data_IF_848002823873
#
_entry.id   IF_848002823873
#
_cell.length_a   1.000
_cell.length_b   1.000
_cell.length_c   1.000
_cell.angle_alpha   90.00
_cell.angle_beta   90.00
_cell.angle_gamma   90.00
#
_symmetry.space_group_name_H-M   'P 1'
#
loop_
_entity.id
_entity.type
_entity.pdbx_description
1 polymer ?
#
# COMPACT_ATOMS: atom_id res chain seq x y z
N UNK A 1 -55.22 -5.44 34.33
CA UNK A 1 -54.79 -5.12 33.03
C UNK A 1 -53.38 -4.57 33.35
N UNK A 2 -52.50 -5.35 32.07
CA UNK A 2 -51.19 -5.10 32.20
C UNK A 2 -50.95 -3.82 31.09
N UNK A 3 -50.49 -3.20 31.34
CA UNK A 3 -49.99 -2.40 30.07
C UNK A 3 -48.27 -2.91 29.45
N UNK A 4 -48.38 -3.55 28.22
CA UNK A 4 -47.09 -3.07 27.39
C UNK A 4 -46.62 -2.06 26.78
N UNK A 5 -45.68 -1.32 27.21
CA UNK A 5 -45.02 -0.51 26.58
C UNK A 5 -44.01 -1.22 25.74
N UNK A 6 -44.30 -1.07 24.35
CA UNK A 6 -43.04 -1.56 23.04
C UNK A 6 -42.52 -0.02 22.95
N UNK A 7 -40.96 0.02 23.13
CA UNK A 7 -40.34 0.55 22.94
C UNK A 7 -39.81 0.43 21.56
N UNK A 8 -40.56 1.04 20.67
CA UNK A 8 -39.76 0.82 19.14
C UNK A 8 -38.14 1.75 18.42
N UNK A 9 -37.31 0.81 18.77
CA UNK A 9 -35.58 1.67 18.41
C UNK A 9 -35.97 1.73 17.00
N UNK A 10 -35.73 3.24 16.86
CA UNK A 10 -35.22 3.57 14.94
C UNK A 10 -33.96 3.31 15.29
N UNK A 11 -33.81 2.20 14.09
CA UNK A 11 -32.22 1.87 14.08
C UNK A 11 -32.02 3.11 12.71
N UNK A 12 -31.34 4.32 13.17
CA UNK A 12 -30.59 5.25 12.63
C UNK A 12 -29.70 4.46 11.39
N UNK A 13 -29.64 4.49 9.83
CA UNK A 13 -28.91 4.32 8.77
C UNK A 13 -27.89 5.51 9.54
N UNK A 14 -26.75 5.35 9.71
CA UNK A 14 -25.33 5.89 9.25
C UNK A 14 -25.07 6.35 8.06
N UNK A 15 -25.27 7.08 7.67
CA UNK A 15 -24.93 7.31 6.37
C UNK A 15 -23.92 7.07 5.90
N UNK A 16 -22.96 5.79 5.32
CA UNK A 16 -21.43 5.50 4.90
C UNK A 16 -21.04 6.67 3.98
N UNK A 17 -20.90 7.63 4.67
CA UNK A 17 -19.49 8.47 4.28
C UNK A 17 -19.17 8.51 3.22
N UNK A 18 -19.12 8.49 1.48
CA UNK A 18 -19.20 8.70 0.37
C UNK A 18 -17.60 8.83 0.58
N UNK A 19 -16.23 8.40 0.51
CA UNK A 19 -15.06 8.45 0.44
C UNK A 19 -15.15 9.78 -0.11
N UNK A 20 -14.36 10.74 0.28
CA UNK A 20 -14.27 12.19 -0.84
C UNK A 20 -13.49 11.59 -2.01
N UNK A 21 -13.02 11.20 -2.91
CA UNK A 21 -13.33 11.36 -3.90
C UNK A 21 -11.81 12.78 -3.48
N UNK A 22 -10.44 12.32 -3.45
CA UNK A 22 -9.33 13.06 -4.00
C UNK A 22 -9.09 13.62 -5.03
N UNK A 23 -9.72 15.02 -4.99
CA UNK A 23 -9.45 15.88 -6.14
C UNK A 23 -8.34 16.68 -6.74
N UNK A 24 -7.83 16.58 -5.67
CA UNK A 24 -6.18 17.26 -5.67
C UNK A 24 -5.10 16.86 -6.50
N UNK A 25 -4.69 18.13 -7.05
CA UNK A 25 -4.05 17.96 -8.01
C UNK A 25 -2.59 18.07 -7.44
N UNK A 26 -1.35 16.64 -7.77
CA UNK A 26 -0.01 16.87 -7.62
C UNK A 26 0.66 16.45 -9.17
N UNK A 27 1.85 17.04 -8.72
CA UNK A 27 2.58 17.66 -9.77
C UNK A 27 3.91 17.38 -9.45
N UNK A 28 4.83 15.91 -10.13
CA UNK A 28 6.10 16.00 -9.70
C UNK A 28 6.50 16.64 -10.59
N UNK A 29 7.47 17.17 -10.12
CA UNK A 29 8.95 17.46 -11.43
C UNK A 29 10.15 16.08 -11.31
N UNK A 30 10.74 15.89 -12.23
CA UNK A 30 11.35 14.73 -12.20
C UNK A 30 12.46 15.18 -12.81
N UNK A 31 13.88 15.59 -11.71
CA UNK A 31 15.26 15.74 -13.07
C UNK A 31 15.48 14.77 -14.12
N UNK A 32 15.17 13.09 -13.87
CA UNK A 32 15.44 12.30 -14.66
C UNK A 32 14.16 11.49 -14.11
N UNK A 33 13.73 10.90 -15.57
CA UNK A 33 12.62 9.63 -15.30
C UNK A 33 12.88 8.63 -16.36
N UNK A 34 12.50 7.27 -15.44
CA UNK A 34 12.71 5.96 -15.66
C UNK A 34 11.19 5.64 -15.84
N UNK A 35 10.66 5.18 -16.82
CA UNK A 35 9.60 4.37 -17.32
C UNK A 35 9.20 3.51 -17.33
N UNK A 36 10.10 2.57 -17.40
CA UNK A 36 10.35 0.96 -17.74
C UNK A 36 9.50 0.65 -18.62
N UNK A 37 8.83 1.11 -20.02
CA UNK A 37 8.97 1.33 -20.91
C UNK A 37 10.25 0.90 -22.27
N UNK A 38 10.73 2.39 -22.28
CA UNK A 38 11.72 2.99 -22.90
C UNK A 38 13.14 2.63 -22.50
N UNK A 39 14.22 2.40 -23.43
CA UNK A 39 15.07 2.21 -22.87
C UNK A 39 16.34 3.40 -22.81
N UNK A 40 15.75 4.66 -22.55
CA UNK A 40 16.10 6.31 -22.87
C UNK A 40 15.67 6.61 -21.16
N UNK A 41 16.37 7.31 -20.81
CA UNK A 41 15.86 8.12 -19.16
C UNK A 41 15.83 9.73 -19.91
N UNK A 42 14.67 10.10 -20.01
CA UNK A 42 14.11 11.39 -19.93
C UNK A 42 14.10 12.43 -18.99
N UNK A 43 14.68 13.28 -19.72
CA UNK A 43 15.28 14.83 -18.54
C UNK A 43 13.82 15.68 -18.52
N UNK A 44 14.45 16.28 -16.88
CA UNK A 44 12.99 17.23 -16.42
C UNK A 44 11.54 17.47 -17.29
N UNK A 45 10.91 16.23 -16.27
CA UNK A 45 9.83 15.39 -16.80
C UNK A 45 8.62 16.38 -15.87
N UNK A 46 7.40 16.04 -16.08
CA UNK A 46 6.47 16.33 -14.98
C UNK A 46 5.44 15.39 -15.63
N UNK A 47 5.55 14.44 -13.65
CA UNK A 47 3.95 13.62 -13.83
C UNK A 47 2.65 14.27 -13.05
N UNK A 48 1.81 14.21 -13.62
CA UNK A 48 0.88 14.82 -13.48
C UNK A 48 -0.58 13.64 -12.63
N UNK A 49 -0.64 13.96 -11.40
CA UNK A 49 -1.24 13.14 -10.78
C UNK A 49 -2.94 13.39 -10.35
N UNK A 50 -3.86 13.02 -10.67
CA UNK A 50 -5.95 13.70 -10.23
C UNK A 50 -5.66 12.15 -9.49
N UNK A 51 -6.70 12.55 -8.53
CA UNK A 51 -7.75 11.30 -8.04
C UNK A 51 -6.96 10.53 -7.80
N UNK A 52 -5.58 10.45 -7.63
CA UNK A 52 -4.74 8.98 -7.20
C UNK A 52 -4.12 8.22 -8.22
N UNK A 53 -4.64 8.75 -9.54
CA UNK A 53 -3.83 8.23 -11.10
C UNK A 53 -2.95 9.28 -11.74
N UNK A 54 -1.88 8.73 -12.48
CA UNK A 54 -1.21 9.50 -13.30
C UNK A 54 -2.28 9.91 -14.51
N UNK A 55 -2.19 11.00 -14.57
CA UNK A 55 -2.82 12.10 -15.68
C UNK A 55 -2.30 11.86 -17.08
N UNK A 56 -1.30 12.38 -16.91
CA UNK A 56 0.16 12.67 -17.66
C UNK A 56 1.21 12.71 -17.28
N UNK A 57 2.23 12.71 -18.60
CA UNK A 57 3.78 12.41 -18.31
C UNK A 57 4.10 13.07 -19.52
N UNK A 58 5.27 14.03 -19.15
CA UNK A 58 5.90 14.80 -20.56
C UNK A 58 7.14 15.96 -19.88
N UNK A 59 7.13 16.90 -21.20
CA UNK A 59 8.46 17.62 -20.32
C UNK A 59 8.15 18.44 -19.27
N UNK A 60 8.42 18.96 -18.63
CA UNK A 60 8.21 20.36 -17.55
C UNK A 60 7.85 21.63 -18.17
N UNK A 61 8.81 21.94 -19.00
CA UNK A 61 8.07 23.22 -19.76
C UNK A 61 6.69 23.19 -20.39
N UNK A 62 6.13 21.92 -20.79
CA UNK A 62 5.17 22.01 -21.49
C UNK A 62 3.92 21.60 -20.60
N UNK A 63 3.84 21.35 -19.03
CA UNK A 63 2.89 20.69 -18.15
C UNK A 63 2.29 21.76 -17.67
N UNK A 64 0.93 21.26 -17.88
CA UNK A 64 -0.18 22.18 -17.27
C UNK A 64 -0.10 22.11 -15.48
N UNK A 65 0.26 23.35 -15.27
CA UNK A 65 -0.12 23.36 -13.40
C UNK A 65 -1.03 23.65 -13.04
N UNK A 66 -2.92 23.48 -12.91
CA UNK A 66 -3.40 24.05 -11.90
C UNK A 66 -2.91 24.83 -11.10
N UNK A 67 -4.14 26.27 -10.81
CA UNK A 67 -4.03 26.54 -9.28
C UNK A 67 -3.82 25.84 -8.36
N UNK A 68 -3.52 26.06 -7.70
CA UNK A 68 -3.57 25.27 -6.05
C UNK A 68 -2.75 23.73 -6.42
N UNK A 69 -2.51 23.26 -7.45
CA UNK A 69 -2.03 22.32 -7.31
C UNK A 69 -0.98 22.21 -6.69
N UNK A 70 -0.71 20.78 -5.38
CA UNK A 70 0.59 20.72 -5.07
C UNK A 70 1.81 20.31 -6.03
N UNK A 71 3.22 21.09 -5.94
CA UNK A 71 4.03 20.32 -6.68
C UNK A 71 5.35 19.86 -5.46
N UNK A 72 6.08 18.58 -5.80
CA UNK A 72 6.70 18.41 -5.77
C UNK A 72 7.92 18.17 -6.69
N UNK A 73 8.99 19.30 -6.27
CA UNK A 73 10.36 19.04 -7.08
C UNK A 73 11.38 18.11 -6.47
N UNK A 74 11.65 17.32 -7.55
CA UNK A 74 12.65 16.27 -7.50
C UNK A 74 13.15 16.24 -8.70
N UNK A 75 13.70 17.94 -9.20
CA UNK A 75 14.97 18.23 -10.09
C UNK A 75 15.73 17.74 -9.95
N UNK A 76 16.67 17.55 -8.76
CA UNK A 76 17.75 16.71 -8.40
C UNK A 76 18.14 15.24 -8.50
N UNK A 77 16.54 14.84 -8.81
CA UNK A 77 16.70 13.20 -8.13
C UNK A 77 16.40 12.26 -10.01
N UNK A 78 16.30 11.24 -9.45
CA UNK A 78 15.33 9.81 -10.56
C UNK A 78 14.49 9.76 -10.34
N UNK A 79 13.33 9.98 -10.94
CA UNK A 79 12.10 9.12 -10.40
C UNK A 79 11.74 8.17 -11.31
N UNK A 80 11.25 6.70 -10.58
CA UNK A 80 11.40 5.80 -11.18
C UNK A 80 9.74 4.88 -10.85
N UNK A 81 8.90 3.90 -11.65
CA UNK A 81 7.68 3.14 -10.94
C UNK A 81 8.32 2.61 -9.99
N UNK A 82 7.34 2.55 -8.84
CA UNK A 82 7.41 1.66 -8.27
C UNK A 82 7.75 0.50 -8.24
N UNK A 83 8.38 0.08 -7.10
CA UNK A 83 9.38 -1.77 -7.91
C UNK A 83 7.95 -2.24 -7.27
N UNK A 84 8.06 -3.62 -7.84
CA UNK A 84 6.91 -4.60 -7.62
C UNK A 84 8.22 -5.87 -7.05
N UNK A 85 7.34 -6.50 -6.18
CA UNK A 85 8.59 -8.10 -5.90
C UNK A 85 7.20 -9.37 -5.67
N UNK A 86 7.72 -10.50 -6.40
CA UNK A 86 6.52 -10.89 -6.89
C UNK A 86 6.31 -12.11 -6.05
N UNK A 87 7.19 -12.27 -5.23
CA UNK A 87 7.73 -13.64 -4.07
C UNK A 87 8.39 -13.28 -2.47
N UNK A 88 7.30 -12.72 -1.96
CA UNK A 88 7.52 -12.20 -0.37
C UNK A 88 7.11 -13.20 0.76
N UNK A 89 7.55 -13.43 1.48
CA UNK A 89 7.01 -13.62 2.95
C UNK A 89 6.60 -12.69 4.23
N UNK A 90 5.52 -11.93 4.10
CA UNK A 90 5.59 -10.99 5.34
C UNK A 90 5.77 -11.51 6.87
N UNK A 91 4.97 -12.49 7.20
CA UNK A 91 4.84 -13.10 7.99
C UNK A 91 6.17 -13.82 8.61
N UNK A 92 7.18 -13.98 7.95
CA UNK A 92 9.01 -14.61 8.37
C UNK A 92 9.58 -13.36 8.07
N UNK A 93 10.33 -13.27 9.01
CA UNK A 93 12.03 -12.45 8.85
C UNK A 93 12.63 -13.31 8.48
N UNK A 94 13.10 -12.71 6.95
CA UNK A 94 14.57 -13.17 5.89
C UNK A 94 15.78 -13.45 6.38
N UNK A 95 16.48 -13.67 5.98
CA UNK A 95 18.01 -14.08 6.43
C UNK A 95 18.09 -14.34 7.97
N UNK A 96 17.79 -15.46 8.16
CA UNK A 96 17.45 -16.10 9.47
C UNK A 96 18.53 -17.69 9.63
N UNK A 97 18.65 -18.14 10.61
CA UNK A 97 19.26 -19.79 10.89
C UNK A 97 17.94 -20.46 10.91
N UNK A 98 18.14 -21.63 10.43
CA UNK A 98 16.69 -23.01 10.80
C UNK A 98 16.54 -22.47 12.29
N UNK A 99 17.03 -22.44 13.29
CA UNK A 99 17.02 -21.95 14.53
C UNK A 99 15.57 -20.92 14.63
N UNK A 100 15.93 -19.84 13.86
CA UNK A 100 15.23 -18.54 14.29
C UNK A 100 14.01 -18.95 13.35
N UNK A 101 14.35 -19.87 12.29
CA UNK A 101 12.91 -19.93 11.05
C UNK A 101 12.10 -20.77 12.25
N UNK A 102 12.62 -22.04 13.30
CA UNK A 102 11.51 -22.51 13.75
C UNK A 102 11.10 -22.14 15.14
N UNK A 103 11.98 -20.43 16.06
CA UNK A 103 11.01 -20.43 16.76
C UNK A 103 9.99 -19.27 16.47
N UNK A 104 10.54 -18.72 14.73
CA UNK A 104 9.26 -17.92 14.53
C UNK A 104 7.52 -18.54 14.07
N UNK A 105 7.72 -19.86 13.87
CA UNK A 105 6.87 -20.90 13.28
C UNK A 105 6.15 -21.02 14.56
N UNK A 106 7.18 -21.92 16.01
CA UNK A 106 6.67 -22.80 16.62
C UNK A 106 6.74 -22.05 18.19
N UNK A 107 7.04 -21.10 18.26
CA UNK A 107 7.26 -20.39 19.23
C UNK A 107 6.35 -18.71 19.74
N UNK A 108 6.51 -17.99 17.94
CA UNK A 108 5.94 -16.60 18.20
C UNK A 108 4.34 -16.89 18.01
N UNK A 109 3.51 -16.08 18.60
CA UNK A 109 2.01 -15.99 18.85
C UNK A 109 1.92 -15.44 17.25
N UNK A 110 0.55 -15.82 16.20
CA UNK A 110 -0.24 -15.45 15.63
C UNK A 110 -0.16 -14.22 15.21
N UNK A 111 -0.91 -13.35 16.46
CA UNK A 111 -0.89 -11.95 16.69
C UNK A 111 0.46 -11.16 16.06
N UNK A 112 1.38 -11.57 17.53
CA UNK A 112 2.74 -11.08 17.23
C UNK A 112 3.02 -10.95 15.86
N UNK A 113 3.36 -12.12 14.76
CA UNK A 113 4.08 -12.54 13.86
C UNK A 113 2.63 -11.62 12.87
N UNK A 114 1.56 -11.08 12.94
CA UNK A 114 0.84 -9.95 12.42
C UNK A 114 1.55 -8.68 12.69
N UNK A 115 1.53 -7.95 13.82
CA UNK A 115 2.45 -6.73 13.73
C UNK A 115 4.13 -6.68 13.21
N UNK A 116 4.51 -7.86 13.26
CA UNK A 116 5.91 -7.74 12.36
C UNK A 116 5.49 -7.99 10.88
N UNK A 117 4.64 -8.42 10.47
CA UNK A 117 4.76 -8.60 8.71
C UNK A 117 3.57 -7.04 8.44
N UNK A 118 2.85 -6.72 9.19
CA UNK A 118 2.61 -4.97 9.07
C UNK A 118 3.69 -4.10 8.48
N UNK A 119 4.69 -4.26 10.07
CA UNK A 119 5.93 -3.25 10.14
C UNK A 119 7.15 -3.71 8.59
N UNK A 120 6.97 -5.06 8.63
CA UNK A 120 7.48 -5.34 7.62
C UNK A 120 7.29 -4.97 5.82
N UNK A 121 6.14 -4.88 5.89
CA UNK A 121 4.85 -4.04 4.70
C UNK A 121 5.10 -3.02 4.86
N UNK A 122 5.41 -2.05 5.48
CA UNK A 122 5.52 -0.52 6.04
C UNK A 122 7.21 -0.59 5.39
N UNK A 123 8.14 -1.12 5.72
CA UNK A 123 9.46 -1.09 5.42
C UNK A 123 10.08 -1.07 4.44
N UNK A 124 9.05 -2.28 3.16
CA UNK A 124 9.02 -2.41 1.99
C UNK A 124 8.52 -1.36 1.50
N UNK A 125 7.67 -1.14 1.65
CA UNK A 125 6.89 0.33 0.68
C UNK A 125 8.05 1.17 0.64
N UNK A 126 8.97 1.63 2.27
CA UNK A 126 9.95 3.35 2.58
C UNK A 126 10.97 2.38 2.03
N UNK A 127 11.40 1.61 1.11
CA UNK A 127 12.22 0.72 -0.05
C UNK A 127 12.03 1.10 -0.77
N UNK A 128 10.32 1.77 -1.47
CA UNK A 128 10.36 1.63 -2.74
C UNK A 128 9.08 0.70 -3.51
N UNK A 129 9.19 -0.43 -2.65
CA UNK A 129 8.01 -1.39 -2.99
C UNK A 129 6.38 -0.39 -2.43
N UNK A 130 5.81 -0.82 -4.25
CA UNK A 130 4.57 -0.25 -3.55
C UNK A 130 3.67 -1.35 -3.95
N UNK A 131 4.06 -2.60 -4.77
CA UNK A 131 3.53 -4.10 -4.25
C UNK A 131 4.37 -4.99 -4.23
N UNK A 132 3.53 -6.35 -3.16
CA UNK A 132 4.10 -7.25 -3.02
C UNK A 132 3.17 -8.18 -3.03
N UNK A 133 3.83 -9.45 -3.51
CA UNK A 133 2.80 -10.90 -3.56
C UNK A 133 3.08 -11.76 -2.76
N UNK A 134 2.56 -11.64 -1.48
CA UNK A 134 2.65 -12.62 0.11
C UNK A 134 2.43 -14.17 -0.71
N UNK A 135 3.56 -14.67 -0.60
CA UNK A 135 3.26 -16.44 -1.31
C UNK A 135 2.62 -17.64 -0.28
N UNK A 136 2.85 -17.03 0.85
CA UNK A 136 2.74 -17.68 2.30
C UNK A 136 2.56 -17.62 3.43
N UNK A 137 1.91 -17.66 4.05
CA UNK A 137 1.99 -17.05 5.92
C UNK A 137 2.81 -17.57 6.65
N UNK A 138 3.19 -18.80 6.06
CA UNK A 138 4.28 -19.62 6.63
C UNK A 138 3.39 -20.16 8.12
N UNK A 139 2.01 -20.55 8.06
CA UNK A 139 1.02 -21.04 9.16
C UNK A 139 0.68 -20.09 10.47
N UNK A 140 1.03 -18.67 9.87
CA UNK A 140 0.42 -17.88 10.37
C UNK A 140 -1.14 -17.63 9.89
N UNK A 141 -1.84 -18.68 9.34
CA UNK A 141 -3.50 -18.62 8.87
C UNK A 141 -3.59 -17.68 7.75
N UNK A 142 -4.50 -16.44 8.01
CA UNK A 142 -4.59 -15.44 7.39
C UNK A 142 -4.59 -13.86 7.82
N UNK A 143 -3.22 -14.13 8.26
CA UNK A 143 -3.09 -13.08 8.63
C UNK A 143 -2.24 -11.68 7.97
N UNK A 144 -1.50 -12.37 6.46
CA UNK A 144 -1.78 -11.84 5.49
C UNK A 144 -2.91 -11.01 4.79
N UNK A 145 -3.87 -11.42 4.94
CA UNK A 145 -5.35 -10.77 4.50
C UNK A 145 -5.69 -9.76 5.48
N UNK A 146 -5.57 -10.17 7.32
CA UNK A 146 -5.72 -9.10 7.66
C UNK A 146 -4.36 -7.72 7.69
N UNK A 147 -3.50 -8.07 7.39
CA UNK A 147 -2.85 -6.70 6.67
C UNK A 147 -3.02 -6.37 5.84
N UNK A 148 -3.65 -6.56 5.03
CA UNK A 148 -4.09 -6.42 3.62
C UNK A 148 -5.56 -5.38 3.75
N UNK A 149 -6.23 -5.66 4.72
CA UNK A 149 -7.59 -5.38 5.24
C UNK A 149 -7.38 -4.05 5.75
N UNK A 150 -6.30 -4.04 7.00
CA UNK A 150 -5.70 -3.00 7.59
C UNK A 150 -5.50 -1.58 6.22
N UNK A 151 -4.28 -2.73 5.53
CA UNK A 151 -3.29 -1.21 4.38
C UNK A 151 -4.55 -0.48 3.51
N UNK A 152 -5.90 -1.71 3.43
CA UNK A 152 -6.37 -1.27 1.94
C UNK A 152 -7.77 -0.16 2.86
N UNK A 153 -7.95 0.10 4.21
CA UNK A 153 -8.78 0.93 5.27
C UNK A 153 -7.29 2.13 5.56
N UNK A 154 -6.20 1.99 5.37
CA UNK A 154 -5.60 3.52 5.67
C UNK A 154 -5.32 3.35 7.20
N UNK A 155 -5.41 2.12 8.09
CA UNK A 155 -5.21 1.68 9.32
C UNK A 155 -3.80 1.53 9.42
N UNK A 156 -3.05 0.94 8.58
CA UNK A 156 -1.38 0.96 8.60
C UNK A 156 -0.81 1.32 7.53
N UNK A 157 0.39 1.92 7.01
CA UNK A 157 1.00 2.15 5.75
C UNK A 157 1.88 0.98 5.31
N UNK A 158 1.47 0.28 4.25
CA UNK A 158 1.71 -0.14 3.30
C UNK A 158 2.14 -0.80 1.76
N UNK A 159 2.51 -1.01 1.02
CA UNK A 159 2.25 -1.77 -0.53
C UNK A 159 0.83 -2.22 -0.38
N UNK A 160 0.99 -2.16 -1.58
CA UNK A 160 -0.47 -3.13 -2.64
C UNK A 160 0.16 -4.88 -2.08
N UNK A 161 -1.14 -5.19 -1.10
CA UNK A 161 -0.59 -6.88 -1.27
C UNK A 161 -1.36 -7.80 -1.80
N UNK A 162 -0.73 -8.48 -2.63
CA UNK A 162 -1.58 -9.82 -3.00
C UNK A 162 -0.93 -11.24 -2.31
N UNK A 163 -1.87 -11.46 -1.89
CA UNK A 163 -1.81 -12.77 -0.92
C UNK A 163 -2.28 -14.20 -1.25
N UNK A 164 -2.07 -14.71 -0.70
CA UNK A 164 -2.18 -16.62 -0.96
C UNK A 164 -2.86 -17.16 -0.36
N UNK A 165 -2.21 -17.38 1.83
CA UNK A 165 -2.66 -17.37 2.99
C UNK A 165 -1.86 -18.78 2.64
N UNK A 166 -2.28 -20.07 2.35
CA UNK A 166 -1.82 -21.18 2.28
C UNK A 166 -0.61 -21.37 1.35
N UNK A 167 0.82 -21.85 0.81
CA UNK A 167 0.96 -22.36 -0.41
C UNK A 167 0.29 -24.41 -0.13
N UNK A 168 0.11 -24.14 -1.57
CA UNK A 168 -0.28 -25.89 -1.59
C UNK A 168 0.78 -26.32 -2.40
N UNK A 169 1.33 -27.39 -1.65
CA UNK A 169 2.23 -28.43 -1.80
C UNK A 169 1.52 -30.14 -2.66
#
# INVERSE_FOLDING_TARGET
TLLLLATSYQLQAVPLSAQQRDTSTIVIRAGRLIDGESNAVATDQAIVIQGGRIASVGPWAAARRPAGARVIDLSAATVLPGLIDNHTHLLLQGDITTQDYNVQLLEQSIPYRAILGARNAQRALMQGFTALRDVETEGAMYADVDIKRAINRGEVPGPRLFVATRAMA
#
